data_IF_484198593523
#
_entry.id   IF_484198593523
#
_cell.length_a   1.000
_cell.length_b   1.000
_cell.length_c   1.000
_cell.angle_alpha   90.00
_cell.angle_beta   90.00
_cell.angle_gamma   90.00
#
_symmetry.space_group_name_H-M   'P 1'
#
loop_
_entity.id
_entity.type
_entity.pdbx_description
1 polymer ?
#
# COMPACT_ATOMS: atom_id res chain seq x y z
N UNK A 1 -14.88 -6.95 14.49
CA UNK A 1 -14.33 -6.22 13.19
C UNK A 1 -13.93 -5.07 13.61
N UNK A 2 -12.25 -4.87 14.40
CA UNK A 2 -12.21 -3.13 14.42
C UNK A 2 -11.16 -3.59 12.83
N UNK A 3 -11.99 -2.35 12.16
CA UNK A 3 -11.06 -2.18 10.98
C UNK A 3 -10.08 -0.51 11.31
N UNK A 4 -8.78 -1.29 11.24
CA UNK A 4 -7.46 -0.07 11.91
C UNK A 4 -6.89 -0.26 10.24
N UNK A 5 -6.35 0.82 9.75
CA UNK A 5 -7.24 2.20 10.75
C UNK A 5 -8.12 2.56 10.06
N UNK A 6 -8.89 3.20 11.20
CA UNK A 6 -10.20 3.78 11.05
C UNK A 6 -10.95 4.22 9.59
N UNK A 7 -11.87 3.80 9.30
CA UNK A 7 -12.14 4.41 7.75
C UNK A 7 -12.35 5.92 7.69
N UNK A 8 -13.16 6.32 8.52
CA UNK A 8 -13.47 8.03 8.81
C UNK A 8 -12.18 8.57 8.76
N UNK A 9 -11.12 8.55 9.18
CA UNK A 9 -9.44 8.74 9.24
C UNK A 9 -9.02 8.59 7.96
N UNK A 10 -9.51 7.56 7.17
CA UNK A 10 -8.81 7.34 5.38
C UNK A 10 -9.85 8.10 4.61
N UNK A 11 -10.84 8.20 5.05
CA UNK A 11 -11.92 9.11 4.00
C UNK A 11 -11.29 10.32 4.26
N UNK A 12 -11.22 11.32 5.06
CA UNK A 12 -10.81 12.72 5.55
C UNK A 12 -9.37 13.23 4.75
N UNK A 13 -8.44 12.10 3.98
CA UNK A 13 -7.44 12.32 3.32
C UNK A 13 -7.75 12.19 1.80
N UNK A 14 -9.08 12.01 1.54
CA UNK A 14 -9.17 11.70 -0.03
C UNK A 14 -10.62 12.31 -0.30
N UNK A 15 -10.93 12.42 -1.47
CA UNK A 15 -12.10 13.40 -2.37
C UNK A 15 -13.69 12.25 -2.26
N UNK A 16 -12.99 10.97 -2.54
CA UNK A 16 -13.94 9.89 -2.36
C UNK A 16 -13.57 8.14 -2.41
N UNK A 17 -14.40 7.53 -1.73
CA UNK A 17 -14.22 6.27 -1.93
C UNK A 17 -13.69 5.80 -2.55
N UNK A 18 -14.03 5.53 -3.69
CA UNK A 18 -13.01 5.21 -4.88
C UNK A 18 -11.52 5.86 -5.49
N UNK A 19 -11.47 7.09 -4.76
CA UNK A 19 -9.92 7.39 -4.54
C UNK A 19 -9.35 6.55 -3.79
N UNK A 20 -9.65 6.68 -2.90
CA UNK A 20 -9.30 5.50 -1.69
C UNK A 20 -8.70 4.65 -1.66
N UNK A 21 -10.07 3.33 -2.83
CA UNK A 21 -9.38 2.16 -2.94
C UNK A 21 -8.16 2.07 -4.47
N UNK A 22 -8.15 3.18 -5.24
CA UNK A 22 -7.63 3.10 -6.12
C UNK A 22 -5.69 3.76 -5.50
N UNK A 23 -6.08 4.68 -4.40
CA UNK A 23 -4.52 4.78 -3.99
C UNK A 23 -4.12 3.95 -3.45
N UNK A 24 -4.82 3.08 -2.70
CA UNK A 24 -4.14 1.78 -1.61
C UNK A 24 -4.09 0.99 -2.51
N UNK A 25 -4.42 0.13 -3.15
CA UNK A 25 -4.52 -0.61 -4.38
C UNK A 25 -3.26 -0.32 -5.23
N UNK A 26 -3.02 1.14 -5.83
CA UNK A 26 -1.74 1.27 -6.17
C UNK A 26 -0.37 1.11 -5.91
N UNK A 27 -0.66 2.08 -4.31
CA UNK A 27 0.64 1.59 -3.27
C UNK A 27 0.78 0.64 -2.59
N UNK A 28 -0.43 -0.24 -2.18
CA UNK A 28 -0.09 -1.67 -1.83
C UNK A 28 0.44 -2.44 -3.07
N UNK A 29 0.64 -2.27 -4.16
CA UNK A 29 1.48 -3.01 -5.41
C UNK A 29 2.68 -2.16 -5.28
N UNK A 30 2.93 -1.06 -5.30
CA UNK A 30 4.10 -0.39 -5.03
C UNK A 30 5.11 -1.36 -3.84
N UNK A 31 4.52 -1.25 -2.92
CA UNK A 31 5.21 -1.70 -1.56
C UNK A 31 5.57 -3.39 -2.06
N UNK A 32 4.72 -4.04 -2.56
CA UNK A 32 4.72 -5.87 -3.03
C UNK A 32 6.27 -5.45 -3.65
N UNK A 33 5.83 -4.93 -5.20
CA UNK A 33 7.15 -4.96 -5.97
C UNK A 33 8.32 -4.31 -5.44
N UNK A 34 8.52 -3.52 -4.44
CA UNK A 34 9.50 -3.36 -3.60
C UNK A 34 9.76 -4.39 -2.94
N UNK A 35 9.05 -5.56 -2.38
CA UNK A 35 9.34 -6.45 -1.33
C UNK A 35 9.88 -7.62 -2.57
N UNK A 36 9.32 -7.63 -3.93
CA UNK A 36 9.98 -8.95 -4.71
C UNK A 36 10.96 -8.70 -4.94
N UNK A 37 11.63 -7.64 -5.03
CA UNK A 37 13.24 -7.37 -5.76
C UNK A 37 14.17 -7.56 -4.52
N UNK A 38 13.64 -7.09 -2.98
CA UNK A 38 14.46 -8.14 -2.01
C UNK A 38 14.15 -9.39 -1.97
N UNK A 39 13.12 -10.66 -2.26
CA UNK A 39 12.29 -11.19 -2.08
C UNK A 39 13.55 -11.98 -2.92
N UNK A 40 13.70 -11.69 -4.12
CA UNK A 40 14.33 -12.53 -5.46
C UNK A 40 15.78 -13.08 -5.05
N UNK A 41 16.45 -12.20 -4.23
CA UNK A 41 18.21 -11.68 -3.62
C UNK A 41 17.97 -12.69 -2.42
N UNK A 42 17.18 -12.56 -1.01
CA UNK A 42 17.10 -13.14 -0.21
C UNK A 42 16.65 -14.49 -0.53
N UNK A 43 16.10 -15.36 -1.47
CA UNK A 43 15.18 -16.55 -1.69
C UNK A 43 16.84 -17.38 -2.05
N UNK A 44 17.78 -17.03 -2.73
CA UNK A 44 19.49 -17.40 -3.14
C UNK A 44 20.31 -18.08 -1.64
N UNK A 45 20.04 -17.46 -0.69
CA UNK A 45 20.54 -17.08 0.49
C UNK A 45 20.10 -17.85 1.79
N UNK A 46 18.54 -17.67 1.87
CA UNK A 46 17.99 -17.96 3.18
C UNK A 46 17.45 -19.33 2.99
N UNK A 47 17.10 -19.66 4.34
CA UNK A 47 16.37 -20.95 4.88
C UNK A 47 14.48 -20.97 3.93
N UNK A 48 13.87 -22.21 3.90
CA UNK A 48 12.38 -21.88 3.54
C UNK A 48 11.32 -21.48 4.75
N UNK A 49 11.80 -21.63 5.75
CA UNK A 49 11.03 -21.05 7.21
C UNK A 49 11.53 -19.42 7.04
N UNK A 50 12.57 -18.81 6.44
CA UNK A 50 12.54 -17.49 7.05
C UNK A 50 11.91 -16.67 5.53
N UNK A 51 12.05 -17.62 4.46
CA UNK A 51 11.25 -17.01 3.13
C UNK A 51 9.82 -16.85 3.63
N UNK A 52 8.93 -17.42 4.41
CA UNK A 52 7.54 -17.39 4.61
C UNK A 52 7.43 -16.45 5.68
N UNK A 53 8.45 -15.78 6.20
CA UNK A 53 7.96 -15.04 7.13
C UNK A 53 7.72 -13.18 6.51
N UNK A 54 8.98 -13.03 5.46
CA UNK A 54 9.23 -11.97 4.59
C UNK A 54 7.89 -12.08 3.49
N UNK A 55 7.40 -13.10 3.51
CA UNK A 55 6.33 -13.24 2.52
C UNK A 55 4.87 -12.72 3.33
N UNK A 56 5.00 -12.83 4.66
CA UNK A 56 3.71 -12.30 5.46
C UNK A 56 3.52 -11.25 5.49
N UNK A 57 4.05 -10.70 4.48
CA UNK A 57 3.99 -8.97 4.76
C UNK A 57 2.56 -8.61 4.28
N UNK A 58 1.74 -7.37 4.58
CA UNK A 58 0.43 -7.17 4.35
C UNK A 58 0.21 -5.57 3.80
N UNK A 59 0.59 -5.75 2.04
CA UNK A 59 1.44 -4.90 1.21
C UNK A 59 -0.43 -3.46 1.66
N UNK A 60 -1.58 -4.21 1.53
CA UNK A 60 -2.65 -3.39 1.58
C UNK A 60 -2.69 -2.69 2.72
N UNK A 61 -2.38 -3.42 3.65
CA UNK A 61 -2.49 -2.68 5.55
C UNK A 61 -1.55 -1.32 5.44
N UNK A 62 -0.35 -2.46 4.83
CA UNK A 62 0.77 -0.92 5.09
C UNK A 62 0.48 0.38 4.57
N UNK A 63 -0.65 0.06 3.10
CA UNK A 63 -0.32 1.45 2.69
C UNK A 63 -1.83 2.19 3.12
N UNK A 64 -2.72 1.63 3.49
CA UNK A 64 -3.56 2.05 4.20
C UNK A 64 -2.94 3.07 5.85
N UNK A 65 -2.25 2.36 6.01
CA UNK A 65 -1.30 2.98 7.52
C UNK A 65 -0.47 4.13 7.14
N UNK A 66 0.26 4.08 5.81
CA UNK A 66 0.35 5.62 5.00
C UNK A 66 -0.25 6.42 4.69
N UNK A 67 -1.34 6.02 4.18
CA UNK A 67 -2.51 7.07 3.96
C UNK A 67 -2.75 7.62 5.26
N UNK A 68 -2.97 7.08 5.91
CA UNK A 68 -3.65 7.23 7.33
C UNK A 68 -3.08 8.20 8.13
N UNK A 69 -1.59 7.95 8.34
CA UNK A 69 -0.60 8.94 7.90
C UNK A 69 -0.41 10.24 7.65
N UNK A 70 -0.63 10.18 6.25
CA UNK A 70 -0.70 11.24 5.29
C UNK A 70 1.05 10.84 5.01
N UNK A 71 1.47 10.23 4.61
CA UNK A 71 2.83 9.87 3.74
C UNK A 71 2.64 10.11 2.48
N UNK A 72 1.42 9.36 1.99
CA UNK A 72 0.77 8.81 0.67
C UNK A 72 -0.65 9.76 0.33
N UNK A 73 -0.50 10.52 -0.52
CA UNK A 73 -1.85 11.41 -1.20
C UNK A 73 -2.02 10.71 -2.72
N UNK A 74 -3.25 11.92 -3.17
CA UNK A 74 -3.18 11.78 -4.82
C UNK A 74 -3.19 13.08 -5.40
N UNK A 75 -2.87 13.24 -6.76
CA UNK A 75 -3.21 14.08 -7.48
C UNK A 75 -3.92 14.29 -8.29
N UNK A 76 -4.91 15.45 -8.33
CA UNK A 76 -6.13 14.97 -9.59
C UNK A 76 -5.57 15.74 -10.81
N UNK A 77 -4.82 14.96 -11.87
CA UNK A 77 -4.43 15.49 -13.16
C UNK A 77 -5.78 16.29 -13.71
N UNK A 78 -5.86 17.84 -14.17
CA UNK A 78 -6.97 18.44 -14.38
C UNK A 78 -6.45 18.74 -15.87
N UNK A 79 -7.53 17.75 -16.70
CA UNK A 79 -7.20 17.48 -18.29
C UNK A 79 -7.87 19.15 -18.87
N UNK A 80 -6.43 19.82 -18.92
CA UNK A 80 -6.70 21.06 -19.87
C UNK A 80 -6.82 20.75 -20.88
N UNK A 81 -7.85 20.67 -21.53
CA UNK A 81 -8.96 20.64 -22.99
C UNK A 81 -8.15 22.01 -23.57
N UNK A 82 -7.64 22.36 -24.74
CA UNK A 82 -7.07 23.04 -25.36
C UNK A 82 -7.73 23.03 -26.50
#
# INVERSE_FOLDING_TARGET
MVINPEIDVLLSKVDSKYTLCILAARRARQINDMLHGVRDQALLTMAPSQIVQLTSTKPLSLALDEIAAGDVGYERVQDSYK
#
